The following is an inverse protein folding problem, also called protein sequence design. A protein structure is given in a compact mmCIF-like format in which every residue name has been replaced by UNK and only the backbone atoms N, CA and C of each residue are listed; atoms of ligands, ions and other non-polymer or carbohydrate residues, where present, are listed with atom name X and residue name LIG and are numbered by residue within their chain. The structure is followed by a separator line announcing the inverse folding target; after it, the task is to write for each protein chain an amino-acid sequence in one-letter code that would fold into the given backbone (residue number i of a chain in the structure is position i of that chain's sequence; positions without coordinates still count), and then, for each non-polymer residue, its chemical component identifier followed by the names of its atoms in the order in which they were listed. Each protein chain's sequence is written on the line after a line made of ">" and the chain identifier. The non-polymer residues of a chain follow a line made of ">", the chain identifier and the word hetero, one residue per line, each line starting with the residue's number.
data_IF_147798281900
#
_entry.id   IF_147798281900
#
_cell.length_a   1.000
_cell.length_b   1.000
_cell.length_c   1.000
_cell.angle_alpha   90.00
_cell.angle_beta   90.00
_cell.angle_gamma   90.00
#
_symmetry.space_group_name_H-M   'P 1'
#
loop_
_entity.id
_entity.type
_entity.pdbx_description
1 polymer ?
#
# COMPACT_ATOMS: atom_id res chain seq x y z
N UNK A 1 10.49 -13.86 -11.04
CA UNK A 1 10.33 -14.48 -10.01
C UNK A 1 9.21 -13.69 -10.04
N UNK A 2 8.11 -14.69 -9.65
CA UNK A 2 6.27 -14.66 -9.63
C UNK A 2 6.19 -13.75 -8.86
N UNK A 3 5.70 -12.71 -9.31
CA UNK A 3 5.30 -11.73 -7.98
C UNK A 3 3.96 -12.49 -7.36
N UNK A 4 4.22 -13.25 -5.89
CA UNK A 4 3.04 -13.87 -5.29
C UNK A 4 3.33 -12.51 -4.32
N UNK A 5 2.22 -12.56 -3.67
CA UNK A 5 1.87 -11.09 -2.71
C UNK A 5 1.77 -12.28 -1.31
N UNK A 6 2.40 -11.82 -1.13
CA UNK A 6 2.64 -12.31 1.11
C UNK A 6 1.60 -12.52 1.33
N UNK A 7 1.47 -13.78 2.19
CA UNK A 7 -0.36 -14.08 2.60
C UNK A 7 -0.78 -12.98 3.71
N UNK A 8 -0.06 -11.89 3.85
CA UNK A 8 -0.15 -11.28 5.21
C UNK A 8 0.55 -9.85 4.86
N UNK A 9 0.01 -8.99 4.13
CA UNK A 9 0.22 -7.56 3.81
C UNK A 9 -0.04 -6.85 5.02
N UNK A 10 1.10 -5.59 5.26
CA UNK A 10 0.68 -4.79 5.97
C UNK A 10 -0.47 -3.38 5.58
N UNK A 11 -0.98 -2.81 6.48
CA UNK A 11 -2.19 -1.99 6.25
C UNK A 11 -1.23 -0.94 5.42
N UNK A 12 -2.02 -0.77 4.01
CA UNK A 12 -1.14 0.09 2.99
C UNK A 12 -0.10 -0.21 2.99
N UNK A 13 0.48 -1.04 2.36
CA UNK A 13 2.67 -1.53 2.39
C UNK A 13 3.35 -0.25 1.86
N UNK A 14 4.18 0.38 2.17
CA UNK A 14 5.33 1.07 1.28
C UNK A 14 5.78 0.69 0.17
N UNK A 15 6.31 1.34 -0.93
CA UNK A 15 6.63 0.59 -1.96
C UNK A 15 8.14 0.19 -1.54
N UNK A 16 9.07 0.32 -0.56
CA UNK A 16 9.98 -0.26 -0.33
C UNK A 16 9.46 -1.74 0.04
N UNK A 17 8.61 -1.83 1.14
CA UNK A 17 8.04 -3.16 1.38
C UNK A 17 7.35 -3.99 0.34
N UNK A 18 7.05 -3.21 -0.74
CA UNK A 18 6.45 -4.46 -1.59
C UNK A 18 7.55 -4.61 -3.18
N UNK A 19 8.56 -3.97 -2.89
CA UNK A 19 10.08 -4.44 -3.28
C UNK A 19 10.79 -5.18 -3.05
N UNK A 20 10.86 -5.63 -1.56
CA UNK A 20 11.73 -6.10 -0.64
C UNK A 20 11.41 -7.84 -1.10
N UNK A 21 12.56 -8.62 -0.66
CA UNK A 21 12.07 -9.77 -0.47
C UNK A 21 11.53 -10.71 0.39
N UNK A 22 11.15 -12.41 0.55
CA UNK A 22 11.03 -12.51 1.30
C UNK A 22 11.89 -12.40 2.89
N UNK A 23 12.66 -12.37 3.16
CA UNK A 23 13.64 -12.10 4.15
C UNK A 23 13.31 -10.38 4.68
N UNK A 24 13.18 -9.48 3.58
CA UNK A 24 13.40 -7.89 4.12
C UNK A 24 11.78 -8.05 4.70
N UNK A 25 10.85 -8.82 4.38
CA UNK A 25 9.62 -8.41 4.54
C UNK A 25 9.19 -9.41 5.70
N UNK A 26 10.08 -10.22 6.86
CA UNK A 26 10.10 -10.91 7.57
C UNK A 26 10.44 -10.33 9.14
N UNK A 27 11.17 -8.99 8.45
CA UNK A 27 11.73 -8.59 10.09
C UNK A 27 10.28 -7.19 10.38
N UNK A 28 9.33 -7.09 9.34
CA UNK A 28 7.97 -6.64 10.15
C UNK A 28 7.80 -6.67 11.59
N UNK A 29 7.54 -5.70 12.27
CA UNK A 29 6.45 -6.09 13.88
C UNK A 29 5.29 -6.33 13.76
N UNK A 30 4.44 -6.58 14.48
CA UNK A 30 3.29 -6.48 14.31
C UNK A 30 2.26 -5.18 14.37
N UNK A 31 2.95 -3.92 14.56
CA UNK A 31 2.62 -2.42 15.16
C UNK A 31 2.91 -2.30 13.59
N UNK A 32 4.17 -2.36 12.80
CA UNK A 32 3.72 -1.94 11.88
C UNK A 32 2.70 -2.42 10.56
N UNK A 33 2.13 -3.37 11.13
CA UNK A 33 0.80 -4.46 10.20
C UNK A 33 -0.51 -3.56 10.25
N UNK A 34 -0.67 -2.23 11.54
CA UNK A 34 -1.43 -1.58 11.17
C UNK A 34 -1.87 -0.13 11.22
N UNK A 35 -0.35 0.38 10.46
CA UNK A 35 0.11 1.41 9.83
C UNK A 35 0.79 1.48 8.75
N UNK A 36 0.53 2.84 7.76
CA UNK A 36 1.21 3.24 7.11
C UNK A 36 1.36 4.80 6.82
N UNK A 37 2.48 5.27 6.06
CA UNK A 37 3.04 6.97 6.26
C UNK A 37 2.33 7.25 4.64
N UNK A 38 1.64 8.63 5.17
CA UNK A 38 0.95 9.05 3.93
C UNK A 38 1.60 10.68 3.62
N UNK A 39 1.71 11.12 2.71
CA UNK A 39 2.43 12.45 2.63
C UNK A 39 1.11 12.99 3.72
N UNK A 40 1.93 14.76 3.97
CA UNK A 40 0.92 15.48 4.33
C UNK A 40 2.05 17.05 4.58
N UNK A 41 0.74 18.01 4.91
CA UNK A 41 1.98 19.11 4.84
C UNK A 41 3.06 19.12 6.15
N UNK A 42 3.28 18.50 6.86
CA UNK A 42 4.16 18.15 7.53
C UNK A 42 5.52 17.53 7.20
N UNK A 43 6.64 17.40 7.84
CA UNK A 43 7.49 17.25 7.28
C UNK A 43 7.89 15.61 7.58
N UNK A 44 8.11 14.80 6.78
CA UNK A 44 8.13 13.88 7.32
C UNK A 44 6.39 12.91 6.81
N UNK A 45 5.70 13.34 6.56
CA UNK A 45 4.55 12.86 6.23
C UNK A 45 3.83 12.98 7.80
N UNK A 46 2.55 12.03 7.64
CA UNK A 46 1.81 11.77 8.37
C UNK A 46 1.31 9.95 8.77
N UNK A 47 1.82 9.19 9.85
CA UNK A 47 1.29 7.95 10.65
C UNK A 47 -0.10 7.82 10.55
N UNK A 48 -1.03 6.35 9.37
CA UNK A 48 -2.16 6.56 9.70
C UNK A 48 -2.15 5.17 10.45
N UNK A 49 -3.03 4.88 12.01
CA UNK A 49 -2.63 3.40 12.62
C UNK A 49 -3.94 3.36 12.53
N UNK A 50 -4.39 1.97 12.09
CA UNK A 50 -5.60 1.02 12.22
C UNK A 50 -5.58 1.01 13.88
N UNK A 51 -6.70 0.94 14.69
CA UNK A 51 -6.85 0.85 15.79
C UNK A 51 -7.35 -0.84 16.05
N UNK A 52 -6.56 -1.83 16.87
CA UNK A 52 -6.70 -2.94 17.18
C UNK A 52 -7.65 -3.23 18.14
N UNK A 53 -8.01 -4.40 18.56
CA UNK A 53 -8.86 -5.26 19.39
C UNK A 53 -7.45 -5.27 20.74
N UNK A 54 -7.59 -4.94 22.03
CA UNK A 54 -7.01 -4.60 23.08
C UNK A 54 -6.04 -4.01 22.82
N UNK A 55 -5.81 -3.11 21.85
CA UNK A 55 -4.73 -2.14 21.85
C UNK A 55 -3.04 -2.69 21.76
N UNK A 56 -2.08 -1.77 22.47
CA UNK A 56 -0.74 -1.65 22.41
C UNK A 56 -0.85 -3.18 23.09
N UNK A 57 -1.01 -3.93 24.48
CA UNK A 57 -0.93 -4.80 24.69
C UNK A 57 -0.78 -6.11 23.04
N UNK A 58 -2.14 -6.00 22.64
CA UNK A 58 -2.78 -6.65 21.55
C UNK A 58 -1.25 -7.01 20.25
N UNK A 59 -0.66 -5.58 19.87
CA UNK A 59 0.55 -5.47 19.13
C UNK A 59 1.74 -6.13 19.55
N UNK A 60 2.11 -6.07 20.76
CA UNK A 60 2.80 -7.07 21.33
C UNK A 60 2.77 -8.68 21.69
N UNK A 61 1.81 -9.07 21.64
CA UNK A 61 1.40 -10.60 22.31
C UNK A 61 1.04 -11.05 20.58
N UNK A 62 -0.06 -10.51 20.08
CA UNK A 62 -0.61 -11.26 19.05
C UNK A 62 0.33 -11.40 18.08
N UNK A 63 0.03 -12.53 16.87
CA UNK A 63 0.69 -12.91 15.45
C UNK A 63 -0.21 -11.98 14.24
N UNK A 64 0.77 -11.02 13.62
CA UNK A 64 -0.63 -10.27 12.91
C UNK A 64 -1.80 -10.78 12.02
N UNK A 65 -1.55 -11.64 12.01
CA UNK A 65 -2.77 -12.93 11.42
C UNK A 65 -4.16 -12.96 12.52
N UNK A 66 -3.74 -12.76 13.41
CA UNK A 66 -4.80 -12.81 14.70
C UNK A 66 -5.41 -11.87 15.22
N UNK A 67 -4.64 -10.56 14.62
CA UNK A 67 -5.05 -9.10 15.54
C UNK A 67 -6.52 -8.87 14.11
N UNK A 68 -7.15 -7.93 15.13
CA UNK A 68 -8.69 -7.64 14.63
C UNK A 68 -8.81 -6.15 15.02
N UNK A 69 -9.68 -6.00 14.11
CA UNK A 69 -9.99 -4.38 13.89
C UNK A 69 -11.09 -4.20 15.07
N UNK A 70 -10.46 -3.00 15.57
CA UNK A 70 -11.51 -2.17 16.14
C UNK A 70 -12.12 -1.02 16.12
N UNK A 71 -13.47 -1.25 16.75
CA UNK A 71 -14.96 0.17 15.93
C UNK A 71 -13.91 1.07 16.84
N UNK A 72 -13.11 1.38 17.80
CA UNK A 72 -13.39 2.62 18.16
C UNK A 72 -12.84 3.73 17.73
N UNK A 73 -13.87 5.09 17.86
CA UNK A 73 -13.36 6.15 16.83
C UNK A 73 -14.01 5.76 15.54
N UNK A 74 -13.36 7.38 14.90
CA UNK A 74 -14.11 7.33 13.63
C UNK A 74 -12.77 7.57 12.96
N UNK A 75 -11.74 6.15 13.07
CA UNK A 75 -10.74 6.01 12.18
C UNK A 75 -10.68 5.91 10.78
N UNK A 76 -12.21 5.51 10.03
CA UNK A 76 -12.46 5.15 8.57
C UNK A 76 -12.08 6.60 7.89
N UNK A 77 -12.88 7.50 8.69
CA UNK A 77 -12.90 8.79 7.72
C UNK A 77 -11.80 9.47 8.03
N UNK A 78 -11.01 9.45 9.21
CA UNK A 78 -9.55 9.90 10.08
C UNK A 78 -8.84 9.61 8.17
N UNK A 79 -8.60 8.25 8.43
CA UNK A 79 -7.98 7.79 7.08
C UNK A 79 -8.36 8.01 5.75
N UNK A 80 -9.58 7.96 5.70
CA UNK A 80 -9.81 8.59 4.07
C UNK A 80 -9.57 10.18 3.69
N UNK A 81 -9.94 11.17 4.71
CA UNK A 81 -10.13 12.26 4.79
C UNK A 81 -8.14 12.55 4.21
N UNK A 82 -7.37 12.11 5.40
CA UNK A 82 -6.17 12.40 4.97
C UNK A 82 -5.43 11.80 3.61
N UNK A 83 -6.02 10.72 2.97
CA UNK A 83 -5.68 9.95 2.05
C UNK A 83 -6.32 10.99 0.86
N UNK A 84 -7.30 11.77 1.31
CA UNK A 84 -7.75 12.33 0.19
C UNK A 84 -7.36 13.77 0.02
N UNK A 85 -6.50 14.07 1.31
CA UNK A 85 -5.88 15.55 1.26
C UNK A 85 -4.49 15.69 0.84
N UNK A 86 -3.85 14.07 0.62
CA UNK A 86 -2.52 14.11 0.36
C UNK A 86 -2.28 13.89 -1.15
N UNK A 87 -3.74 12.70 -1.46
CA UNK A 87 -3.58 12.50 -2.92
C UNK A 87 -4.97 12.64 -4.03
N UNK A 88 -5.33 13.31 -3.76
CA UNK A 88 -6.95 14.37 -4.23
C UNK A 88 -6.58 14.15 -5.48
N UNK A 89 -5.88 15.16 -5.52
CA UNK A 89 -5.14 15.60 -6.96
C UNK A 89 -4.51 14.57 -7.94
N UNK A 90 -3.71 13.28 -7.83
CA UNK A 90 -3.45 12.69 -8.55
C UNK A 90 -3.96 12.23 -9.13
N UNK A 91 -3.83 11.75 -10.79
CA UNK A 91 -4.26 11.38 -12.09
C UNK A 91 -5.33 10.35 -11.49
N UNK A 92 -4.39 9.32 -11.17
CA UNK A 92 -5.99 8.35 -10.60
C UNK A 92 -6.20 7.77 -9.35
N UNK A 93 -6.02 9.12 -8.82
CA UNK A 93 -7.16 8.97 -7.54
C UNK A 93 -8.80 8.55 -7.74
N UNK A 94 -9.13 9.46 -8.59
CA UNK A 94 -11.04 9.40 -8.64
C UNK A 94 -11.05 7.79 -9.22
N UNK A 95 -9.68 6.93 -9.70
CA UNK A 95 -10.09 5.72 -10.16
C UNK A 95 -10.22 4.81 -9.58
N UNK A 96 -9.23 4.75 -8.32
CA UNK A 96 -8.84 3.71 -7.37
C UNK A 96 -9.58 3.97 -5.84
N UNK A 97 -9.48 5.18 -5.59
CA UNK A 97 -9.91 5.65 -4.50
C UNK A 97 -11.14 5.26 -3.84
N UNK A 98 -12.50 4.96 -4.55
CA UNK A 98 -13.95 4.47 -4.02
C UNK A 98 -13.80 3.00 -3.81
N UNK A 99 -13.09 2.55 -4.72
CA UNK A 99 -12.80 0.48 -4.16
C UNK A 99 -11.94 0.77 -3.47
N UNK A 100 -11.38 1.47 -2.78
CA UNK A 100 -10.13 1.76 -1.62
C UNK A 100 -11.18 1.87 0.01
N UNK A 101 -12.20 2.71 -0.36
CA UNK A 101 -12.59 4.01 0.54
C UNK A 101 -14.06 2.51 0.98
N UNK A 102 -14.68 2.18 0.07
CA UNK A 102 -15.54 1.11 0.23
C UNK A 102 -15.22 -0.23 1.67
N UNK A 103 -13.48 -0.29 1.21
CA UNK A 103 -13.46 -1.48 1.91
C UNK A 103 -12.72 -1.09 3.25
N UNK A 104 -12.26 0.28 3.55
CA UNK A 104 -12.27 0.98 4.96
C UNK A 104 -13.21 1.17 5.69
N UNK A 105 -14.51 1.99 4.73
CA UNK A 105 -15.97 1.57 5.58
C UNK A 105 -16.43 0.95 5.95
N UNK A 106 -16.27 -0.28 4.95
CA UNK A 106 -17.06 -1.58 5.84
C UNK A 106 -16.42 -3.11 5.98
N UNK A 107 -14.77 -2.28 6.68
CA UNK A 107 -13.57 -3.24 6.62
C UNK A 107 -14.01 -4.26 7.78
N UNK A 108 -13.30 -5.68 7.34
CA UNK A 108 -13.88 -6.76 8.08
C UNK A 108 -13.20 -6.77 9.56
N UNK A 109 -13.55 -8.24 10.31
CA UNK A 109 -13.07 -7.63 11.60
C UNK A 109 -11.45 -8.31 11.51
N UNK A 110 -11.01 -8.98 10.38
CA UNK A 110 -9.41 -9.44 10.52
C UNK A 110 -8.78 -8.51 10.04
N UNK A 111 -7.52 -7.66 10.63
CA UNK A 111 -7.31 -6.91 10.18
C UNK A 111 -6.16 -7.25 9.26
N UNK A 112 -5.93 -8.69 8.83
CA UNK A 112 -5.25 -9.44 7.73
C UNK A 112 -5.34 -8.86 6.82
N UNK A 113 -7.14 -9.74 6.88
CA UNK A 113 -8.10 -9.77 5.51
C UNK A 113 -8.16 -7.98 4.99
N UNK A 114 -8.58 -7.38 6.08
CA UNK A 114 -8.85 -5.85 5.38
C UNK A 114 -7.13 -5.47 4.74
N UNK A 115 -5.93 -5.87 5.09
CA UNK A 115 -5.27 -5.42 4.22
C UNK A 115 -4.92 -6.44 2.55
N UNK A 116 -5.56 -7.85 2.99
CA UNK A 116 -4.88 -7.85 1.83
C UNK A 116 -5.93 -7.61 1.03
N UNK A 117 -7.07 -7.63 1.26
CA UNK A 117 -8.25 -6.52 0.25
C UNK A 117 -7.95 -5.13 -0.72
N UNK A 118 -7.43 -4.58 0.53
CA UNK A 118 -7.28 -2.85 0.09
C UNK A 118 -5.36 -3.09 -0.91
N UNK A 119 -5.27 -4.34 -0.87
CA UNK A 119 -4.00 -4.55 -1.36
C UNK A 119 -4.70 -5.02 -3.18
N UNK A 120 -5.50 -5.84 -3.02
CA UNK A 120 -5.95 -6.79 -4.09
C UNK A 120 -6.56 -5.87 -5.02
N UNK A 121 -7.31 -5.09 -3.98
CA UNK A 121 -8.51 -3.90 -4.90
C UNK A 121 -7.55 -2.99 -5.80
N UNK A 122 -6.14 -2.21 -5.40
CA UNK A 122 -5.13 -1.46 -5.51
C UNK A 122 -4.62 -2.31 -7.25
N UNK A 123 -4.26 -3.39 -7.02
CA UNK A 123 -3.27 -4.39 -8.04
C UNK A 123 -4.69 -4.57 -8.66
N UNK A 124 -6.00 -5.14 -8.52
CA UNK A 124 -7.18 -5.54 -9.89
C UNK A 124 -7.43 -3.70 -10.27
N UNK A 125 -7.56 -2.47 -9.53
CA UNK A 125 -7.69 -1.39 -10.12
C UNK A 125 -6.74 -1.12 -11.31
N UNK A 126 -5.60 -1.34 -11.79
CA UNK A 126 -5.09 -0.90 -12.10
C UNK A 126 -4.36 -1.81 -13.40
N UNK A 127 -5.18 -3.55 -13.79
CA UNK A 127 -4.32 -4.50 -14.57
C UNK A 127 -3.06 -5.06 -14.08
N UNK A 128 -2.89 -5.12 -12.77
CA UNK A 128 -1.33 -4.63 -12.43
C UNK A 128 -0.30 -6.00 -12.76
N UNK A 129 -1.17 -7.24 -12.45
CA UNK A 129 -0.31 -8.72 -13.58
C UNK A 129 -0.22 -8.58 -14.82
N UNK A 130 -1.49 -8.10 -15.60
CA UNK A 130 -0.81 -7.70 -17.16
C UNK A 130 -0.18 -7.12 -17.46
N UNK A 131 0.04 -5.93 -16.88
CA UNK A 131 1.02 -4.77 -16.98
C UNK A 131 2.49 -4.92 -16.65
N UNK A 132 2.78 -5.84 -15.81
CA UNK A 132 3.91 -6.33 -15.14
C UNK A 132 4.55 -7.31 -16.16
N UNK A 133 3.53 -8.23 -16.91
CA UNK A 133 4.02 -9.28 -17.66
C UNK A 133 4.44 -8.49 -18.49
N UNK A 134 3.89 -7.38 -19.11
CA UNK A 134 4.13 -6.18 -20.65
C UNK A 134 5.32 -5.65 -19.97
N UNK A 135 5.37 -5.13 -19.21
CA UNK A 135 6.85 -4.77 -18.63
C UNK A 135 8.13 -5.36 -18.33
N UNK A 136 8.04 -6.72 -18.00
CA UNK A 136 9.12 -7.39 -18.16
C UNK A 136 9.71 -7.56 -19.42
N UNK A 137 8.58 -7.65 -20.82
CA UNK A 137 9.21 -7.95 -21.71
C UNK A 137 10.19 -7.07 -22.45
N UNK A 138 9.30 -5.70 -22.16
CA UNK A 138 10.16 -4.29 -22.48
C UNK A 138 11.60 -3.88 -21.54
N UNK A 139 11.60 -4.77 -20.32
CA UNK A 139 12.71 -4.46 -19.20
C UNK A 139 13.84 -5.40 -20.09
N UNK A 140 13.29 -6.70 -20.72
CA UNK A 140 14.45 -7.41 -21.20
C UNK A 140 14.58 -7.92 -22.71
N UNK A 141 13.76 -6.99 -23.36
CA UNK A 141 14.06 -6.02 -24.68
C UNK A 141 15.04 -5.03 -24.98
N UNK A 142 14.98 -3.90 -23.49
CA UNK A 142 15.27 -2.60 -23.56
C UNK A 142 15.68 -2.24 -22.01
N UNK A 143 17.04 -3.10 -21.23
CA UNK A 143 17.10 -2.47 -20.08
C UNK A 143 17.42 -1.32 -20.21
N UNK A 144 18.51 -0.41 -20.87
CA UNK A 144 18.07 0.73 -20.66
C UNK A 144 17.37 1.69 -20.67
N UNK A 145 16.87 1.65 -21.87
CA UNK A 145 14.91 1.90 -21.68
C UNK A 145 14.17 2.11 -20.12
N UNK A 146 14.21 1.00 -20.01
CA UNK A 146 13.45 0.40 -18.83
C UNK A 146 14.19 1.37 -17.40
N UNK A 147 15.52 0.99 -17.21
CA UNK A 147 15.74 1.70 -16.30
C UNK A 147 15.89 3.66 -16.02
N UNK A 148 15.83 3.69 -17.02
CA UNK A 148 15.64 5.47 -17.49
C UNK A 148 14.01 5.78 -17.10
N UNK A 149 13.36 5.36 -17.29
CA UNK A 149 11.73 5.17 -17.11
C UNK A 149 11.47 4.82 -15.54
N UNK A 150 12.14 3.48 -15.34
CA UNK A 150 12.08 3.59 -13.98
C UNK A 150 12.45 4.71 -12.49
N UNK A 151 13.63 5.31 -13.08
CA UNK A 151 14.73 6.21 -12.32
C UNK A 151 14.02 7.56 -12.58
N UNK A 152 13.31 7.65 -13.39
CA UNK A 152 12.51 9.45 -13.26
C UNK A 152 11.19 9.31 -12.44
N UNK A 153 10.79 7.79 -12.71
CA UNK A 153 9.53 7.55 -11.83
C UNK A 153 9.89 7.83 -10.22
N UNK A 154 11.27 7.34 -9.82
CA UNK A 154 11.11 7.44 -8.47
C UNK A 154 11.49 8.28 -7.98
N UNK A 155 11.98 9.64 -8.90
CA UNK A 155 11.75 10.63 -8.68
C UNK A 155 10.67 11.49 -7.75
N UNK A 156 9.91 10.95 -7.95
CA UNK A 156 8.33 11.89 -7.88
C UNK A 156 7.60 10.71 -6.87
N UNK A 157 8.28 10.03 -5.96
CA UNK A 157 7.66 8.97 -4.95
C UNK A 157 8.81 9.25 -3.79
N UNK A 158 8.60 9.14 -2.70
CA UNK A 158 9.00 8.65 -1.59
C UNK A 158 8.84 6.70 -0.93
N UNK A 159 9.59 5.90 -1.57
CA UNK A 159 9.56 4.67 -1.30
C UNK A 159 9.09 4.13 0.21
N UNK A 160 9.61 4.86 1.22
CA UNK A 160 9.01 4.72 2.55
C UNK A 160 7.93 5.16 2.71
N UNK A 161 6.72 5.97 2.10
CA UNK A 161 5.37 6.37 1.76
C UNK A 161 4.64 4.90 1.52
N UNK A 162 3.50 5.26 1.95
CA UNK A 162 2.33 4.04 1.51
C UNK A 162 2.28 4.24 -0.36
N UNK A 163 2.24 2.94 -0.32
CA UNK A 163 2.01 2.31 -2.08
C UNK A 163 1.19 3.19 -2.78
N UNK A 164 0.16 3.70 -1.85
CA UNK A 164 -0.47 4.17 -2.39
C UNK A 164 -0.54 5.50 -3.70
N UNK A 165 0.60 6.27 -2.98
CA UNK A 165 1.63 7.51 -3.50
C UNK A 165 1.27 7.13 -5.19
N UNK A 166 2.02 5.85 -5.30
CA UNK A 166 2.86 5.53 -6.58
C UNK A 166 1.60 5.32 -7.26
N UNK A 167 0.65 3.82 -6.80
CA UNK A 167 -0.86 3.86 -7.43
C UNK A 167 -1.42 5.08 -8.12
N UNK A 168 -1.96 6.36 -7.40
CA UNK A 168 -2.79 7.44 -7.51
C UNK A 168 -1.67 8.35 -8.55
N UNK A 169 -0.71 8.21 -8.75
CA UNK A 169 -0.07 9.18 -9.39
C UNK A 169 0.37 8.31 -10.67
N UNK A 170 0.64 6.90 -10.69
CA UNK A 170 1.14 5.82 -11.63
C UNK A 170 0.06 5.42 -12.58
N UNK A 171 -1.02 4.87 -11.36
CA UNK A 171 -1.61 3.85 -12.27
C UNK A 171 -0.95 2.71 -13.06
N UNK A 172 -1.57 2.41 -14.48
CA UNK A 172 -0.72 0.91 -14.85
C UNK A 172 0.57 1.22 -15.03
N UNK A 173 1.11 2.48 -14.83
CA UNK A 173 2.60 2.59 -15.12
C UNK A 173 3.47 2.15 -14.01
N UNK A 174 2.85 2.14 -12.76
CA UNK A 174 3.48 1.19 -11.17
C UNK A 174 3.88 0.28 -11.16
N UNK A 175 4.04 -0.50 -12.17
CA UNK A 175 4.44 -1.61 -12.43
C UNK A 175 5.81 -1.17 -12.72
N UNK A 176 6.53 -0.42 -13.79
CA UNK A 176 7.50 0.42 -14.19
C UNK A 176 8.50 -0.19 -12.56
N UNK A 177 7.79 0.72 -11.66
CA UNK A 177 8.40 0.15 -9.97
C UNK A 177 8.82 -1.19 -9.40
N UNK A 178 8.22 -2.14 -10.05
CA UNK A 178 8.61 -3.39 -9.89
C UNK A 178 9.38 -4.62 -11.00
#
# INVERSE_FOLDING_TARGET
>A
MELTLPPLPPYLPSLTWMQADEVGRAGMSPRDFSRTLVASNSPGGMVLSVPVVGGAPALKRLKPGQLQVSSHGDWPRVHLGAIEAAYGREPFFQHLFPGMAEIIIHYPASLAEMNARLLSALLEGIDFYRNIADIRGLREAHPARFADIRQRMMRHVDPSRSVVEAFFRFGPDVAFLF
#
